data_IF_059739916605
#
_entry.id   IF_059739916605
#
_cell.length_a   1.000
_cell.length_b   1.000
_cell.length_c   1.000
_cell.angle_alpha   90.00
_cell.angle_beta   90.00
_cell.angle_gamma   90.00
#
_symmetry.space_group_name_H-M   'P 1'
#
loop_
_entity.id
_entity.type
_entity.pdbx_description
1 polymer ?
#
# COMPACT_ATOMS: atom_id res chain seq x y z
N UNK A 1 -12.86 -16.64 4.28
CA UNK A 1 -11.34 -15.39 3.89
C UNK A 1 -10.00 -16.05 3.14
N UNK A 2 -9.30 -15.92 2.05
CA UNK A 2 -8.23 -16.22 1.93
C UNK A 2 -7.36 -15.12 1.44
N UNK A 3 -6.49 -15.72 2.42
CA UNK A 3 -5.14 -14.11 1.66
C UNK A 3 -4.59 -14.62 0.19
N UNK A 4 -4.36 -13.76 -0.18
CA UNK A 4 -4.06 -13.93 -1.68
C UNK A 4 -2.36 -13.29 -1.60
N UNK A 5 -2.20 -12.29 -1.66
CA UNK A 5 -1.53 -11.52 -1.94
C UNK A 5 -1.01 -10.11 -0.54
N UNK A 6 0.14 -9.38 -0.94
CA UNK A 6 -0.22 -7.98 -0.08
C UNK A 6 0.17 -6.99 -1.39
N UNK A 7 -0.46 -5.97 -1.00
CA UNK A 7 -0.61 -4.73 -1.42
C UNK A 7 0.51 -3.97 -0.62
N UNK A 8 1.14 -2.70 -1.19
CA UNK A 8 2.32 -2.08 -0.53
C UNK A 8 2.31 -0.38 -1.33
N UNK A 9 1.89 0.56 -0.71
CA UNK A 9 2.19 1.81 -1.10
C UNK A 9 3.21 2.51 -1.07
N UNK A 10 3.77 3.12 -2.20
CA UNK A 10 5.15 3.71 -1.89
C UNK A 10 4.91 4.99 -1.98
N UNK A 11 5.43 5.75 -1.42
CA UNK A 11 5.78 7.43 -1.15
C UNK A 11 6.95 7.54 -2.02
N UNK A 12 7.03 8.66 -3.10
CA UNK A 12 8.19 8.53 -3.99
C UNK A 12 8.01 10.96 -4.41
N UNK A 13 9.41 10.40 -4.37
CA UNK A 13 9.73 11.98 -4.47
C UNK A 13 10.53 12.15 -5.69
N UNK A 14 11.01 12.95 -6.81
CA UNK A 14 11.93 13.35 -7.14
C UNK A 14 13.16 13.27 -7.22
N UNK A 15 14.36 12.26 -8.24
CA UNK A 15 15.67 11.87 -7.42
C UNK A 15 16.01 12.94 -7.26
N UNK A 16 16.33 14.13 -7.67
CA UNK A 16 16.59 15.83 -7.21
C UNK A 16 16.03 16.23 -5.85
N UNK A 17 15.44 15.48 -5.22
CA UNK A 17 14.76 15.89 -3.60
C UNK A 17 15.53 14.92 -2.83
N UNK A 18 16.75 15.64 -2.14
CA UNK A 18 17.62 15.22 -1.84
C UNK A 18 17.79 14.83 0.14
N UNK A 19 16.63 15.81 -0.23
CA UNK A 19 15.99 16.20 1.52
C UNK A 19 15.09 15.69 1.98
N UNK A 20 14.25 14.89 1.46
CA UNK A 20 12.77 14.16 1.68
C UNK A 20 12.99 12.41 1.94
N UNK A 21 14.71 12.36 1.89
CA UNK A 21 14.35 10.56 1.51
C UNK A 21 13.82 9.86 3.02
N UNK A 22 13.76 10.63 3.76
CA UNK A 22 12.22 9.73 5.45
C UNK A 22 11.78 10.67 5.71
N UNK A 23 10.68 10.48 5.71
CA UNK A 23 9.58 10.95 6.36
C UNK A 23 8.75 10.09 7.28
N UNK A 24 8.15 11.15 8.28
CA UNK A 24 7.32 10.34 9.71
C UNK A 24 6.04 10.50 8.81
N UNK A 25 5.01 9.19 9.58
CA UNK A 25 3.64 9.69 9.18
C UNK A 25 2.67 10.73 9.54
N UNK A 26 3.61 11.08 10.58
CA UNK A 26 3.15 12.27 11.00
C UNK A 26 3.43 13.67 9.94
N UNK A 27 4.27 13.75 9.71
CA UNK A 27 4.93 15.02 8.10
C UNK A 27 4.34 14.28 7.30
N UNK A 28 3.50 13.11 6.36
CA UNK A 28 2.98 12.55 5.46
C UNK A 28 1.22 13.45 5.90
N UNK A 29 1.15 13.14 7.57
CA UNK A 29 -0.60 13.33 7.33
C UNK A 29 -0.10 15.52 7.58
N UNK A 30 0.55 15.89 7.73
CA UNK A 30 0.86 16.93 7.60
C UNK A 30 0.93 17.91 6.29
N UNK A 31 1.01 16.76 5.24
CA UNK A 31 1.05 17.26 3.70
C UNK A 31 -0.55 16.87 3.49
N UNK A 32 -1.10 16.09 3.83
CA UNK A 32 -1.97 15.28 3.03
C UNK A 32 -3.19 15.38 3.60
N UNK A 33 -3.33 16.32 4.83
CA UNK A 33 -4.91 16.39 6.05
C UNK A 33 -5.56 17.54 5.28
N UNK A 34 -7.15 17.29 5.10
CA UNK A 34 -7.92 18.55 4.89
C UNK A 34 -7.62 19.89 4.68
N UNK A 35 -6.87 20.01 6.59
CA UNK A 35 -6.93 21.33 6.92
C UNK A 35 -5.36 21.82 5.80
N UNK A 36 -4.89 21.07 5.65
CA UNK A 36 -3.59 21.48 5.08
C UNK A 36 -3.52 22.67 3.34
N UNK A 37 -5.36 22.27 2.99
CA UNK A 37 -5.10 23.13 1.58
C UNK A 37 -5.08 24.40 1.69
N UNK A 38 -4.15 24.80 0.74
CA UNK A 38 -4.27 26.05 0.62
C UNK A 38 -2.93 26.53 1.84
N UNK A 39 -2.80 26.07 2.23
CA UNK A 39 -2.01 26.07 3.30
C UNK A 39 -0.10 25.87 3.91
N UNK A 40 -0.33 24.56 3.28
CA UNK A 40 1.06 23.48 3.61
C UNK A 40 1.16 23.75 1.89
N UNK A 41 2.15 24.35 1.47
CA UNK A 41 2.63 24.96 -0.06
C UNK A 41 4.13 24.58 -0.30
N UNK A 42 4.95 24.21 0.63
CA UNK A 42 5.96 24.28 0.88
C UNK A 42 6.96 23.64 1.42
N UNK A 43 8.28 22.85 1.45
CA UNK A 43 8.93 21.89 1.85
C UNK A 43 9.16 22.28 3.13
N UNK A 44 9.92 23.70 3.36
CA UNK A 44 10.18 24.02 4.63
C UNK A 44 9.00 24.27 5.44
N UNK A 45 8.11 24.59 5.24
CA UNK A 45 6.56 24.32 6.46
C UNK A 45 6.63 22.31 6.84
N UNK A 46 7.00 21.96 6.58
CA UNK A 46 6.70 20.35 6.78
C UNK A 46 7.93 20.05 8.04
N UNK A 47 9.10 20.64 7.73
CA UNK A 47 10.45 20.69 8.49
C UNK A 47 11.19 22.07 8.37
N UNK A 48 11.83 22.27 9.29
CA UNK A 48 12.52 23.65 9.22
C UNK A 48 13.80 23.57 8.44
N UNK A 49 14.33 22.06 8.45
CA UNK A 49 15.64 22.09 8.06
C UNK A 49 15.66 21.64 6.01
N UNK A 50 14.17 21.88 5.51
CA UNK A 50 14.02 21.12 4.65
C UNK A 50 14.21 22.88 3.62
N UNK A 51 14.59 23.13 2.71
CA UNK A 51 14.54 23.91 1.39
C UNK A 51 13.24 24.48 1.36
N UNK A 52 13.53 25.73 1.30
CA UNK A 52 12.20 26.56 0.85
C UNK A 52 12.06 26.14 -0.70
N UNK A 53 11.16 25.29 -1.28
CA UNK A 53 11.05 24.51 -2.37
C UNK A 53 9.57 24.47 -2.50
N UNK A 54 8.60 24.48 -3.61
CA UNK A 54 7.31 24.54 -3.69
C UNK A 54 7.27 22.98 -3.52
N UNK A 55 6.15 22.79 -2.60
CA UNK A 55 5.47 21.31 -2.52
C UNK A 55 4.64 20.68 -3.50
N UNK A 56 4.99 20.07 -4.23
CA UNK A 56 3.92 19.67 -5.17
C UNK A 56 3.36 18.55 -5.12
N UNK A 57 2.26 17.84 -4.97
CA UNK A 57 1.42 16.88 -4.57
C UNK A 57 0.57 16.54 -5.29
N UNK A 58 0.89 14.72 -5.64
CA UNK A 58 0.62 13.95 -6.88
C UNK A 58 -0.23 12.60 -5.90
N UNK A 59 -1.27 12.25 -6.84
CA UNK A 59 -1.60 10.95 -5.87
C UNK A 59 -2.91 10.25 -6.83
N UNK A 60 -3.33 9.05 -6.63
CA UNK A 60 -4.68 8.74 -7.01
C UNK A 60 -6.10 9.44 -7.03
N UNK A 61 -7.05 9.51 -7.76
CA UNK A 61 -8.00 10.02 -7.85
C UNK A 61 -8.97 9.23 -6.66
N UNK A 62 -10.78 9.69 -6.70
CA UNK A 62 -10.94 9.19 -5.63
C UNK A 62 -11.39 7.63 -5.70
N UNK A 63 -11.33 7.06 -6.88
CA UNK A 63 -12.07 5.49 -7.02
C UNK A 63 -10.98 5.09 -7.31
N UNK A 64 -9.93 5.03 -6.91
CA UNK A 64 -9.00 4.39 -6.11
C UNK A 64 -9.07 3.70 -4.95
N UNK A 65 -8.82 2.40 -4.76
CA UNK A 65 -8.42 1.96 -3.87
C UNK A 65 -7.21 2.17 -3.25
N UNK A 66 -5.91 2.88 -3.46
CA UNK A 66 -5.15 3.11 -3.00
C UNK A 66 -5.28 4.35 -2.45
N UNK A 67 -5.92 5.34 -3.06
CA UNK A 67 -6.46 6.75 -2.57
C UNK A 67 -7.04 6.48 -1.12
N UNK A 68 -7.90 5.14 -1.20
CA UNK A 68 -8.69 5.06 0.38
C UNK A 68 -7.70 4.52 1.22
N UNK A 69 -7.12 3.70 0.97
CA UNK A 69 -5.94 3.54 1.87
C UNK A 69 -5.17 3.92 2.38
N UNK A 70 -3.93 4.92 1.82
CA UNK A 70 -3.39 5.56 1.74
C UNK A 70 -3.73 7.01 2.77
N UNK A 71 -5.58 7.62 2.44
CA UNK A 71 -5.83 8.57 3.30
C UNK A 71 -6.15 7.67 4.67
N UNK A 72 -6.42 6.59 5.21
CA UNK A 72 -6.89 5.90 5.86
C UNK A 72 -5.39 5.73 7.03
N UNK A 73 -4.69 5.37 6.11
CA UNK A 73 -3.66 5.17 6.79
C UNK A 73 -2.60 6.20 8.02
N UNK A 74 -2.63 7.56 6.88
CA UNK A 74 -2.25 8.74 6.84
C UNK A 74 -3.17 9.29 7.92
N UNK A 75 -4.45 9.74 7.25
CA UNK A 75 -4.89 10.75 8.29
C UNK A 75 -5.67 10.00 9.26
N UNK A 76 -6.02 9.05 9.23
CA UNK A 76 -6.86 8.58 9.93
C UNK A 76 -8.45 8.48 9.29
N UNK A 77 -8.70 8.62 8.23
CA UNK A 77 -10.39 8.01 8.40
C UNK A 77 -9.61 8.09 6.20
N UNK A 78 -10.53 7.01 5.73
CA UNK A 78 -10.76 6.89 4.10
C UNK A 78 -11.48 7.99 3.40
N UNK A 79 -10.62 8.50 2.37
CA UNK A 79 -11.28 9.69 1.53
C UNK A 79 -11.07 10.93 2.50
N UNK A 80 -10.31 11.10 3.20
CA UNK A 80 -10.20 12.30 4.19
C UNK A 80 -8.61 12.92 3.43
N UNK A 81 -8.89 13.92 2.98
CA UNK A 81 -8.05 14.13 2.06
C UNK A 81 -7.84 16.12 1.81
N UNK A 82 -6.91 16.79 1.20
CA UNK A 82 -7.07 17.81 0.46
C UNK A 82 -7.40 17.57 -0.69
N UNK A 83 -7.65 18.61 -1.38
CA UNK A 83 -8.30 18.77 -3.33
C UNK A 83 -7.51 19.63 -4.01
N UNK A 84 -6.22 19.87 -3.31
CA UNK A 84 -5.64 20.87 -4.10
C UNK A 84 -4.39 20.27 -4.66
N UNK A 85 -4.21 18.95 -4.89
CA UNK A 85 -3.34 17.89 -5.46
C UNK A 85 -3.43 17.49 -6.75
N UNK A 86 -2.55 17.27 -7.64
CA UNK A 86 -2.91 16.71 -8.84
C UNK A 86 -2.93 15.15 -8.81
N UNK A 87 -4.53 14.96 -8.80
CA UNK A 87 -5.21 13.57 -9.19
C UNK A 87 -5.11 13.08 -10.20
N UNK A 88 -4.96 11.92 -10.39
CA UNK A 88 -5.02 11.11 -11.70
C UNK A 88 -5.54 9.21 -11.74
N UNK A 89 -6.33 8.84 -12.44
CA UNK A 89 -6.15 7.59 -11.73
C UNK A 89 -5.50 7.11 -12.94
N UNK A 90 -4.47 7.59 -13.46
CA UNK A 90 -3.38 7.21 -14.29
C UNK A 90 -2.16 7.19 -13.97
N UNK A 91 -1.69 6.23 -13.17
CA UNK A 91 -0.20 5.85 -12.46
C UNK A 91 0.70 6.53 -13.49
N UNK A 92 0.74 6.34 -14.85
CA UNK A 92 1.76 7.25 -15.40
C UNK A 92 2.00 8.95 -15.82
N UNK A 93 0.84 8.90 -15.44
CA UNK A 93 0.85 10.50 -15.42
C UNK A 93 0.96 10.95 -14.01
N UNK A 94 1.31 10.45 -12.46
CA UNK A 94 1.59 10.63 -11.66
C UNK A 94 3.05 10.35 -11.67
N UNK A 95 3.57 9.28 -12.40
CA UNK A 95 5.34 9.23 -12.36
C UNK A 95 5.41 10.31 -13.36
N UNK A 96 5.38 10.77 -14.46
CA UNK A 96 5.49 12.31 -14.95
C UNK A 96 5.38 13.49 -13.99
N UNK A 97 4.62 13.29 -13.50
CA UNK A 97 4.59 14.34 -12.73
C UNK A 97 5.60 14.54 -11.62
N UNK A 98 5.81 13.35 -11.39
CA UNK A 98 6.71 13.67 -9.67
C UNK A 98 8.55 13.17 -10.85
N UNK A 99 8.59 12.28 -12.03
CA UNK A 99 9.68 12.76 -12.11
C UNK A 99 9.86 14.24 -13.10
N UNK A 100 8.74 14.84 -13.59
CA UNK A 100 9.27 16.45 -14.43
C UNK A 100 9.43 17.47 -13.12
N UNK A 101 8.97 17.22 -11.57
CA UNK A 101 9.46 18.27 -10.77
C UNK A 101 9.60 18.04 -9.68
N UNK A 102 11.13 18.99 -9.38
CA UNK A 102 12.03 18.55 -7.69
C UNK A 102 11.64 18.88 -6.74
N UNK A 103 10.27 19.54 -6.79
CA UNK A 103 9.57 19.66 -5.50
C UNK A 103 8.77 19.01 -5.36
N UNK A 104 8.19 17.72 -6.39
CA UNK A 104 7.32 16.74 -6.32
C UNK A 104 7.35 15.41 -5.22
N UNK A 105 6.19 15.39 -4.63
CA UNK A 105 5.89 13.96 -3.68
C UNK A 105 4.17 13.28 -4.29
N UNK A 106 4.41 11.85 -4.40
CA UNK A 106 3.23 11.67 -4.84
C UNK A 106 3.30 9.74 -3.94
N UNK A 107 2.30 9.04 -4.38
CA UNK A 107 2.20 7.66 -3.71
C UNK A 107 1.42 7.22 -4.91
N UNK A 108 1.49 5.95 -5.18
CA UNK A 108 1.30 4.94 -5.89
C UNK A 108 1.24 3.51 -5.43
N UNK A 109 0.65 2.38 -6.15
CA UNK A 109 1.06 1.04 -6.10
C UNK A 109 2.77 0.68 -5.93
N UNK A 110 3.38 -0.03 -5.47
CA UNK A 110 4.30 -0.75 -4.99
C UNK A 110 5.16 -0.63 -6.82
N UNK A 111 4.18 -1.69 -7.85
CA UNK A 111 4.52 -2.09 -8.34
C UNK A 111 4.47 -1.27 -9.58
N UNK A 112 4.26 0.12 -9.51
CA UNK A 112 4.74 1.37 -10.28
C UNK A 112 5.92 2.08 -10.09
N UNK A 113 5.83 1.93 -8.83
CA UNK A 113 7.45 2.07 -8.57
C UNK A 113 8.55 1.58 -8.64
N UNK A 114 8.18 -0.18 -8.67
CA UNK A 114 9.48 -0.98 -9.21
C UNK A 114 9.56 -0.66 -10.78
N UNK A 115 8.62 -0.23 -11.60
CA UNK A 115 9.07 0.02 -12.84
C UNK A 115 9.72 1.02 -13.36
N UNK A 116 10.01 1.76 -12.45
CA UNK A 116 10.36 3.11 -12.31
C UNK A 116 11.51 3.60 -12.01
N UNK A 117 11.64 2.29 -10.99
CA UNK A 117 12.80 3.23 -10.34
C UNK A 117 13.75 4.41 -10.63
N UNK A 118 14.37 4.14 -12.07
CA UNK A 118 15.11 5.00 -12.48
C UNK A 118 14.58 6.70 -12.60
N UNK A 119 13.32 7.14 -12.54
CA UNK A 119 12.47 7.96 -12.47
C UNK A 119 12.04 8.99 -10.94
N UNK A 120 12.30 7.79 -10.39
CA UNK A 120 12.05 8.70 -8.95
C UNK A 120 12.29 7.89 -7.97
N UNK A 121 12.73 8.51 -6.48
CA UNK A 121 13.23 7.50 -5.47
C UNK A 121 12.15 7.45 -4.13
N UNK A 122 11.97 6.37 -4.06
CA UNK A 122 11.22 5.81 -2.72
C UNK A 122 11.38 6.86 -1.63
N UNK A 123 10.71 7.33 -0.85
CA UNK A 123 10.79 7.72 0.75
C UNK A 123 10.64 6.42 1.53
N UNK A 124 11.34 6.42 2.52
CA UNK A 124 11.77 5.84 3.72
C UNK A 124 10.85 6.39 5.13
N UNK A 125 9.54 5.53 5.13
CA UNK A 125 8.61 5.84 5.81
C UNK A 125 8.69 5.66 7.72
N UNK A 126 8.94 6.64 8.23
CA UNK A 126 8.66 6.15 9.90
C UNK A 126 7.68 6.02 10.38
N UNK A 127 7.28 5.24 11.13
CA UNK A 127 5.69 4.75 11.54
C UNK A 127 5.98 5.08 13.62
N UNK A 128 7.30 5.59 14.03
CA UNK A 128 8.00 5.75 15.43
C UNK A 128 8.68 4.75 15.73
N UNK A 129 9.49 3.71 14.42
CA UNK A 129 10.45 2.79 14.85
C UNK A 129 11.77 2.66 14.23
N UNK A 130 11.79 3.85 13.56
CA UNK A 130 12.54 3.99 12.28
C UNK A 130 12.33 4.05 10.85
N UNK A 131 13.26 4.44 9.96
CA UNK A 131 12.74 4.92 8.69
C UNK A 131 12.74 3.51 8.00
N UNK A 132 11.26 2.67 7.25
CA UNK A 132 11.29 1.73 6.23
C UNK A 132 11.48 2.32 5.11
N UNK A 133 12.26 1.27 3.93
CA UNK A 133 11.85 1.33 2.71
C UNK A 133 10.87 0.55 2.16
N UNK A 134 9.75 0.86 1.14
CA UNK A 134 9.37 -0.25 0.57
C UNK A 134 10.31 -1.31 -0.31
N UNK A 135 9.97 -2.84 0.22
CA UNK A 135 10.76 -4.03 -0.55
C UNK A 135 9.62 -4.87 0.32
N UNK A 136 9.95 -6.20 -0.82
CA UNK A 136 9.13 -7.28 -0.48
C UNK A 136 9.54 -8.26 0.79
N UNK A 137 10.68 -7.67 1.33
CA UNK A 137 11.08 -8.46 2.93
C UNK A 137 10.03 -7.53 4.15
N UNK A 138 10.38 -6.18 3.92
CA UNK A 138 9.72 -5.15 4.69
C UNK A 138 8.19 -5.31 4.98
N UNK A 139 7.43 -5.35 3.93
CA UNK A 139 6.24 -5.73 3.42
C UNK A 139 5.90 -7.09 4.06
N UNK A 140 6.79 -8.12 3.81
CA UNK A 140 6.43 -9.51 4.73
C UNK A 140 6.58 -9.77 6.27
N UNK A 141 7.48 -9.02 6.50
CA UNK A 141 7.67 -8.71 7.99
C UNK A 141 6.72 -7.77 8.55
N UNK A 142 5.96 -7.15 7.56
CA UNK A 142 5.00 -6.06 8.30
C UNK A 142 5.80 -4.96 9.12
N UNK A 143 7.27 -4.56 8.85
CA UNK A 143 8.07 -3.39 9.31
C UNK A 143 7.55 -2.27 8.45
N UNK A 144 7.50 -2.62 7.25
CA UNK A 144 6.80 -1.65 6.15
C UNK A 144 5.48 -0.77 6.49
N UNK A 145 4.76 -0.31 7.66
CA UNK A 145 3.62 0.07 8.21
C UNK A 145 3.78 1.15 8.33
N UNK A 146 2.79 1.84 8.04
CA UNK A 146 0.98 1.74 7.92
C UNK A 146 1.22 1.34 6.56
N UNK A 147 2.10 1.52 5.28
CA UNK A 147 1.98 1.31 3.66
C UNK A 147 1.48 0.18 3.45
N UNK A 148 1.54 -1.22 4.15
CA UNK A 148 1.30 -2.17 3.60
C UNK A 148 0.13 -3.15 4.61
N UNK A 149 -0.58 -3.92 3.23
CA UNK A 149 -1.77 -4.74 3.52
C UNK A 149 -1.75 -6.25 2.86
N UNK A 150 -2.60 -6.95 3.67
CA UNK A 150 -3.03 -7.94 2.78
C UNK A 150 -4.08 -8.01 2.02
N UNK A 151 -3.63 -8.69 0.98
CA UNK A 151 -5.39 -8.52 0.33
C UNK A 151 -5.97 -10.02 0.19
N UNK A 152 -6.98 -9.99 -0.19
CA UNK A 152 -8.47 -11.27 0.48
C UNK A 152 -9.20 -11.81 -0.67
N UNK A 153 -9.21 -12.88 -0.87
CA UNK A 153 -10.56 -13.37 -1.36
C UNK A 153 -11.56 -13.44 -1.03
N UNK A 154 -13.04 -13.38 -0.76
CA UNK A 154 -13.68 -14.10 0.05
C UNK A 154 -14.78 -14.87 -0.87
N UNK A 155 -14.57 -16.34 -0.62
CA UNK A 155 -15.85 -17.25 -1.30
C UNK A 155 -16.85 -17.44 -0.30
N UNK A 156 -18.00 -17.57 -0.93
CA UNK A 156 -19.42 -17.52 -0.55
C UNK A 156 -19.24 -19.09 -0.39
N UNK A 157 -19.47 -19.78 1.07
CA UNK A 157 -19.78 -21.15 1.45
C UNK A 157 -20.53 -21.80 0.45
N UNK A 158 -21.74 -20.83 0.20
CA UNK A 158 -22.75 -21.84 -0.73
C UNK A 158 -21.93 -22.12 -2.52
N UNK A 159 -20.94 -21.32 -2.61
CA UNK A 159 -20.33 -21.02 -3.80
C UNK A 159 -19.53 -21.73 -4.01
N UNK A 160 -18.54 -22.37 -3.10
CA UNK A 160 -16.95 -23.01 -2.71
C UNK A 160 -17.70 -24.52 -3.17
N UNK A 161 -18.58 -25.30 -3.04
CA UNK A 161 -18.92 -26.70 -3.76
C UNK A 161 -18.80 -26.59 -5.21
N UNK A 162 -19.22 -25.38 -5.51
CA UNK A 162 -19.24 -25.19 -7.53
C UNK A 162 -17.89 -25.57 -8.02
N UNK A 163 -17.68 -26.37 -9.02
CA UNK A 163 -16.35 -26.94 -9.34
C UNK A 163 -15.82 -25.62 -10.25
N UNK A 164 -16.04 -24.78 -10.74
CA UNK A 164 -15.46 -23.57 -11.51
C UNK A 164 -14.84 -22.85 -10.23
N UNK A 165 -15.60 -22.41 -9.19
CA UNK A 165 -15.00 -21.60 -7.94
C UNK A 165 -14.28 -22.28 -7.58
N UNK A 166 -14.15 -23.72 -7.08
CA UNK A 166 -13.07 -24.53 -6.28
C UNK A 166 -11.68 -24.46 -7.64
N UNK A 167 -12.17 -24.74 -8.95
CA UNK A 167 -10.59 -24.73 -9.80
C UNK A 167 -10.00 -23.06 -9.74
N UNK A 168 -11.11 -22.35 -9.81
CA UNK A 168 -10.42 -21.24 -9.66
C UNK A 168 -9.36 -20.11 -8.10
N UNK A 169 -10.06 -20.98 -7.22
CA UNK A 169 -9.39 -20.58 -6.35
C UNK A 169 -8.04 -21.19 -5.88
N UNK A 170 -8.20 -22.92 -6.45
CA UNK A 170 -7.19 -23.20 -6.62
C UNK A 170 -5.73 -23.05 -7.23
N UNK A 171 -6.84 -22.52 -8.78
CA UNK A 171 -5.53 -21.95 -9.52
C UNK A 171 -5.12 -20.63 -8.72
N UNK A 172 -5.70 -19.44 -8.12
CA UNK A 172 -4.80 -18.54 -7.82
C UNK A 172 -3.79 -18.78 -6.81
N UNK A 173 -4.21 -19.74 -5.80
CA UNK A 173 -3.66 -20.14 -4.79
C UNK A 173 -2.01 -20.76 -5.25
N UNK A 174 -2.14 -21.87 -6.08
CA UNK A 174 -1.14 -22.40 -7.26
C UNK A 174 -0.10 -21.38 -7.81
N UNK A 175 -1.00 -20.42 -8.03
CA UNK A 175 -0.41 -19.46 -9.24
C UNK A 175 0.80 -18.12 -8.11
N UNK A 176 0.80 -17.94 -7.36
CA UNK A 176 1.89 -16.72 -6.69
C UNK A 176 2.83 -16.54 -7.59
N UNK A 177 3.13 -16.86 -8.47
CA UNK A 177 3.76 -16.35 -9.62
C UNK A 177 3.28 -15.11 -9.97
N UNK A 178 2.13 -14.92 -10.71
CA UNK A 178 1.29 -14.34 -11.18
C UNK A 178 1.07 -12.60 -10.91
N UNK A 179 1.17 -12.98 -9.29
CA UNK A 179 0.43 -11.84 -8.53
C UNK A 179 1.64 -10.56 -8.68
N UNK A 180 2.94 -10.97 -8.93
CA UNK A 180 4.39 -9.58 -9.12
C UNK A 180 4.07 -9.61 -10.65
N UNK A 181 3.43 -10.43 -11.45
CA UNK A 181 3.09 -9.89 -12.47
C UNK A 181 2.25 -8.78 -12.81
N UNK A 182 1.18 -8.94 -12.25
CA UNK A 182 0.00 -7.82 -11.73
C UNK A 182 0.36 -7.11 -10.58
N UNK A 183 1.40 -6.68 -10.66
CA UNK A 183 2.27 -5.54 -9.46
C UNK A 183 1.89 -5.64 -7.94
N UNK A 184 1.57 -6.56 -7.87
CA UNK A 184 1.27 -7.10 -5.83
C UNK A 184 2.64 -7.96 -5.54
N UNK A 185 2.91 -8.07 -4.36
CA UNK A 185 3.61 -8.66 -3.68
C UNK A 185 3.07 -10.16 -3.41
N UNK A 186 3.64 -11.00 -4.15
CA UNK A 186 3.52 -12.27 -3.39
C UNK A 186 3.24 -12.85 -2.02
N UNK A 187 2.54 -13.80 -1.30
CA UNK A 187 2.79 -14.65 0.37
C UNK A 187 4.26 -15.64 -0.31
N UNK A 188 4.80 -15.65 0.66
CA UNK A 188 5.12 -16.62 0.88
C UNK A 188 4.61 -18.25 0.91
N UNK A 189 5.41 -19.34 0.33
CA UNK A 189 4.77 -21.03 -0.55
C UNK A 189 3.98 -21.46 0.76
N UNK A 190 4.55 -21.69 2.10
CA UNK A 190 4.14 -22.04 3.32
C UNK A 190 2.30 -21.27 3.58
N UNK A 191 2.35 -20.11 3.29
CA UNK A 191 1.00 -19.26 3.17
C UNK A 191 0.26 -19.60 2.35
N UNK A 192 0.52 -19.98 0.72
CA UNK A 192 -0.51 -20.15 -0.24
C UNK A 192 -0.82 -21.74 0.02
N UNK A 193 0.00 -22.56 0.21
CA UNK A 193 -0.26 -24.19 0.74
C UNK A 193 -1.22 -24.01 1.89
N UNK A 194 -1.36 -23.14 3.26
CA UNK A 194 -2.21 -23.36 4.41
C UNK A 194 -3.01 -22.78 3.89
N UNK A 195 -3.27 -21.58 2.96
CA UNK A 195 -4.73 -20.69 2.99
C UNK A 195 -5.67 -21.99 1.77
N UNK A 196 -4.76 -22.78 0.75
CA UNK A 196 -5.10 -23.78 0.12
C UNK A 196 -5.76 -24.93 1.06
N UNK A 197 -4.96 -25.11 1.80
CA UNK A 197 -6.13 -26.16 3.16
C UNK A 197 -6.93 -25.70 3.71
N UNK A 198 -7.08 -24.32 3.47
CA UNK A 198 -8.13 -24.18 4.91
C UNK A 198 -9.34 -23.85 3.94
N UNK A 199 -9.33 -23.73 2.62
CA UNK A 199 -9.92 -23.68 1.79
C UNK A 199 -10.85 -25.20 1.28
N UNK A 200 -9.94 -25.93 1.33
CA UNK A 200 -10.54 -27.66 0.59
C UNK A 200 -10.70 -28.34 2.45
N UNK A 201 -10.28 -27.80 2.91
CA UNK A 201 -11.04 -28.59 4.83
C UNK A 201 -12.29 -27.37 4.83
N UNK A 202 -12.52 -26.49 4.39
CA UNK A 202 -14.04 -26.00 4.46
C UNK A 202 -14.25 -25.05 5.57
N UNK A 203 -12.91 -24.36 5.99
CA UNK A 203 -13.18 -23.21 7.54
C UNK A 203 -13.80 -22.17 6.84
N UNK A 204 -14.68 -21.62 7.80
CA UNK A 204 -15.52 -20.71 7.55
C UNK A 204 -14.98 -19.91 8.57
N UNK A 205 -15.24 -18.15 8.27
CA UNK A 205 -15.38 -17.01 9.02
C UNK A 205 -14.36 -16.00 8.20
N UNK A 206 -13.79 -14.97 9.23
CA UNK A 206 -13.09 -13.59 9.00
C UNK A 206 -12.10 -13.17 10.21
N UNK A 207 -10.70 -13.59 9.61
CA UNK A 207 -10.01 -13.26 11.27
C UNK A 207 -10.11 -11.40 11.40
N UNK A 208 -10.48 -11.05 10.68
CA UNK A 208 -10.80 -9.43 11.31
C UNK A 208 -12.02 -9.01 11.40
N UNK A 209 -13.03 -9.50 11.23
CA UNK A 209 -14.71 -9.29 11.36
C UNK A 209 -14.76 -8.58 10.09
N UNK A 210 -14.26 -8.26 9.26
CA UNK A 210 -14.89 -6.94 8.34
C UNK A 210 -14.05 -5.85 8.85
N UNK A 211 -13.14 -5.49 9.80
CA UNK A 211 -12.31 -4.71 9.63
C UNK A 211 -10.77 -4.71 9.69
N UNK A 212 -9.90 -3.84 8.94
CA UNK A 212 -9.01 -4.36 8.26
C UNK A 212 -8.19 -3.95 9.74
N UNK A 213 -6.53 -4.72 9.58
CA UNK A 213 -6.05 -4.39 10.72
C UNK A 213 -4.37 -3.97 9.71
N UNK A 214 -4.43 -2.78 10.17
CA UNK A 214 -2.88 -2.28 9.58
C UNK A 214 -1.40 -3.08 10.21
N UNK A 215 -0.34 -3.29 9.72
CA UNK A 215 1.01 -3.99 10.45
C UNK A 215 0.55 -4.82 10.93
N UNK A 216 0.24 -6.20 10.08
CA UNK A 216 0.12 -7.45 10.51
C UNK A 216 1.06 -8.47 9.78
N UNK A 217 2.04 -9.35 10.52
CA UNK A 217 2.91 -9.62 9.75
C UNK A 217 1.81 -11.07 9.23
N UNK A 218 2.87 -11.55 8.13
CA UNK A 218 2.06 -13.08 7.45
C UNK A 218 2.10 -13.89 8.50
N UNK A 219 2.92 -14.24 9.54
CA UNK A 219 2.89 -15.20 10.47
C UNK A 219 2.14 -14.43 11.61
N UNK A 220 1.52 -13.29 12.03
CA UNK A 220 0.42 -13.38 12.95
C UNK A 220 -1.08 -13.42 12.13
N UNK A 221 -0.85 -13.55 10.86
CA UNK A 221 -2.46 -13.42 10.04
C UNK A 221 -2.36 -14.92 9.93
N UNK A 222 -1.54 -15.48 9.52
CA UNK A 222 -1.83 -17.46 9.18
C UNK A 222 -2.04 -17.69 10.95
N UNK A 223 -1.38 -17.30 11.52
CA UNK A 223 -1.54 -18.01 13.05
C UNK A 223 -2.79 -17.77 13.72
N UNK A 224 -3.98 -16.44 13.05
CA UNK A 224 -4.96 -15.99 13.35
C UNK A 224 -6.19 -17.23 12.49
N UNK A 225 -5.88 -17.30 11.59
CA UNK A 225 -6.51 -18.17 10.03
C UNK A 225 -6.46 -19.48 10.54
N UNK A 226 -5.38 -19.85 10.84
CA UNK A 226 -5.58 -21.25 12.32
C UNK A 226 -6.39 -21.75 13.44
N UNK A 227 -7.33 -20.46 13.57
CA UNK A 227 -7.92 -20.74 15.20
C UNK A 227 -9.23 -20.75 14.67
N UNK A 228 -9.68 -20.23 13.05
CA UNK A 228 -10.76 -20.62 12.22
C UNK A 228 -10.95 -22.01 12.37
#
# INVERSE_FOLDING_TARGET
>A
ELPVAFDALTVVINPQNTWARTLTVAELKKMWEPGAQGRITNWKQIRASFPNEKLMLFGPGADSGTFDYFTEAVNGKAKSTRGDYTASEDDNTLVQGVENNKGALGYFGYAYYAAHKDKMAAVAVDAGKGPVGPSLENVTNASYSPLSRPLFVYVRDTSAQRPEVKEFVQFILSRGDLVSEVGYLPLPKTAYALTLKHFQDGKLGSVFGGVPKIGITIDQLLAMEAKL
#
